data_IF_746609698197
#
_entry.id   IF_746609698197
#
_cell.length_a   1.000
_cell.length_b   1.000
_cell.length_c   1.000
_cell.angle_alpha   90.00
_cell.angle_beta   90.00
_cell.angle_gamma   90.00
#
_symmetry.space_group_name_H-M   'P 1'
#
loop_
_entity.id
_entity.type
_entity.pdbx_description
1 polymer ?
#
# COMPACT_ATOMS: atom_id res chain seq x y z
N UNK A 1 10.63 13.04 -21.35
CA UNK A 1 10.03 13.11 -19.71
C UNK A 1 9.41 11.70 -19.23
N UNK A 2 10.32 10.69 -18.33
CA UNK A 2 9.90 9.30 -18.52
C UNK A 2 8.74 9.34 -17.44
N UNK A 3 7.92 8.07 -18.07
CA UNK A 3 6.81 7.76 -17.39
C UNK A 3 6.56 7.71 -15.66
N UNK A 4 7.15 8.38 -15.09
CA UNK A 4 7.69 7.64 -13.59
C UNK A 4 7.35 8.50 -12.88
N UNK A 5 7.30 9.61 -12.98
CA UNK A 5 8.14 11.34 -12.08
C UNK A 5 6.69 11.47 -11.59
N UNK A 6 5.28 11.36 -12.26
CA UNK A 6 3.80 11.80 -11.95
C UNK A 6 3.59 10.55 -10.62
N UNK A 7 4.19 9.14 -10.61
CA UNK A 7 3.70 8.10 -9.80
C UNK A 7 4.21 8.17 -8.28
N UNK A 8 5.38 8.96 -8.55
CA UNK A 8 6.45 9.39 -7.43
C UNK A 8 6.16 10.69 -6.61
N UNK A 9 5.43 11.18 -7.13
CA UNK A 9 4.51 12.53 -6.79
C UNK A 9 2.83 12.36 -6.13
N UNK A 10 2.46 11.61 -6.77
CA UNK A 10 1.37 11.23 -6.55
C UNK A 10 1.42 10.20 -5.13
N UNK A 11 2.40 9.02 -5.03
CA UNK A 11 2.91 7.81 -3.83
C UNK A 11 4.89 8.10 -4.00
N UNK A 12 4.63 8.79 -2.96
CA UNK A 12 6.10 9.10 -2.99
C UNK A 12 6.41 8.22 -1.73
N UNK A 13 7.55 7.41 -1.99
CA UNK A 13 8.46 6.93 -1.04
C UNK A 13 8.12 6.70 0.65
N UNK A 14 8.04 7.22 1.32
CA UNK A 14 7.80 7.46 2.82
C UNK A 14 6.22 7.00 2.78
N UNK A 15 5.40 7.09 1.65
CA UNK A 15 3.89 6.74 1.53
C UNK A 15 3.68 4.98 1.57
N UNK A 16 4.95 4.69 0.77
CA UNK A 16 4.82 3.40 -0.09
C UNK A 16 5.32 2.50 1.33
N UNK A 17 6.28 2.70 2.02
CA UNK A 17 7.48 2.41 3.20
C UNK A 17 6.15 2.23 4.42
N UNK A 18 5.54 3.51 4.59
CA UNK A 18 4.23 3.16 5.76
C UNK A 18 3.60 1.90 5.56
N UNK A 19 2.61 2.49 4.41
CA UNK A 19 1.72 0.91 3.83
C UNK A 19 2.59 -0.21 3.99
N UNK A 20 3.81 -0.56 3.42
CA UNK A 20 4.41 -1.82 3.83
C UNK A 20 4.61 -2.47 5.25
N UNK A 21 5.04 -1.01 5.79
CA UNK A 21 5.08 -1.57 7.20
C UNK A 21 3.78 -1.77 8.28
N UNK A 22 2.80 -1.21 8.04
CA UNK A 22 1.21 -1.46 7.95
C UNK A 22 0.71 -3.14 7.66
N UNK A 23 1.27 -3.49 6.69
CA UNK A 23 0.75 -4.64 6.10
C UNK A 23 2.05 -5.89 6.74
N UNK A 24 3.01 -5.44 7.19
CA UNK A 24 3.44 -6.16 7.92
C UNK A 24 3.04 -6.39 9.54
N UNK A 25 2.58 -4.90 10.04
CA UNK A 25 1.78 -5.78 11.27
C UNK A 25 0.74 -6.21 11.06
N UNK A 26 0.02 -6.88 10.42
CA UNK A 26 -0.83 -7.85 10.37
C UNK A 26 -0.70 -9.05 10.52
N UNK A 27 -0.87 -9.85 11.52
CA UNK A 27 -0.52 -11.42 11.60
C UNK A 27 -0.47 -12.21 10.33
N UNK A 28 -1.25 -11.87 9.47
CA UNK A 28 -1.39 -12.84 7.93
C UNK A 28 -0.99 -11.75 6.92
N UNK A 29 0.28 -10.82 6.94
CA UNK A 29 0.94 -10.15 6.13
C UNK A 29 0.12 -9.62 5.06
N UNK A 30 0.34 -9.77 3.84
CA UNK A 30 -0.21 -9.61 2.68
C UNK A 30 -1.40 -10.30 2.43
N UNK A 31 -1.62 -11.51 2.86
CA UNK A 31 -2.86 -12.40 2.91
C UNK A 31 -3.72 -11.65 3.34
N UNK A 32 -3.59 -11.52 4.77
CA UNK A 32 -4.70 -11.07 5.04
C UNK A 32 -5.09 -9.50 5.04
N UNK A 33 -4.25 -8.60 4.52
CA UNK A 33 -4.49 -7.27 3.89
C UNK A 33 -5.14 -7.53 2.62
N UNK A 34 -5.16 -8.51 1.72
CA UNK A 34 -5.73 -8.97 0.12
C UNK A 34 -7.05 -9.04 1.06
N UNK A 35 -7.67 -9.85 2.21
CA UNK A 35 -8.53 -10.03 2.25
C UNK A 35 -9.60 -8.97 3.01
N UNK A 36 -8.76 -7.96 3.84
CA UNK A 36 -9.65 -6.52 4.34
C UNK A 36 -10.08 -5.72 3.16
N UNK A 37 -9.13 -6.08 2.40
CA UNK A 37 -9.28 -4.68 0.72
C UNK A 37 -10.30 -5.79 -0.40
N UNK A 38 -10.90 -7.34 -0.33
CA UNK A 38 -11.31 -7.59 -1.15
C UNK A 38 -10.79 -8.08 -2.43
N UNK A 39 -9.28 -7.90 -2.29
CA UNK A 39 -8.63 -7.84 -3.55
C UNK A 39 -7.38 -9.09 -3.80
N UNK A 40 -6.71 -9.43 -4.48
CA UNK A 40 -5.78 -10.36 -4.50
C UNK A 40 -4.25 -9.92 -3.87
N UNK A 41 -3.30 -10.86 -3.12
CA UNK A 41 -1.98 -10.26 -3.34
C UNK A 41 -1.28 -9.40 -4.34
N UNK A 42 -1.38 -9.72 -5.27
CA UNK A 42 -0.97 -9.52 -6.61
C UNK A 42 -1.15 -8.49 -7.01
N UNK A 43 -2.83 -7.84 -6.60
CA UNK A 43 -3.08 -6.35 -6.65
C UNK A 43 -2.20 -5.40 -6.06
N UNK A 44 -2.31 -5.84 -5.03
CA UNK A 44 -0.87 -5.18 -3.78
C UNK A 44 0.22 -4.85 -4.34
N UNK A 45 0.58 -6.03 -4.46
CA UNK A 45 2.27 -5.86 -5.62
C UNK A 45 2.34 -4.90 -5.90
N UNK A 46 1.28 -5.38 -7.29
CA UNK A 46 1.08 -4.15 -8.48
C UNK A 46 0.93 -2.40 -8.22
N UNK A 47 0.55 -2.43 -6.89
CA UNK A 47 0.22 -0.93 -6.42
C UNK A 47 1.63 -0.27 -5.25
N UNK A 48 2.42 -1.54 -5.03
CA UNK A 48 3.64 -0.79 -3.82
C UNK A 48 4.75 -0.97 -4.88
N UNK A 49 4.77 -1.69 -5.90
CA UNK A 49 5.99 -1.78 -7.15
C UNK A 49 6.82 -0.30 -7.35
N UNK A 50 7.80 0.36 -7.47
CA UNK A 50 8.39 1.30 -7.72
C UNK A 50 8.01 1.59 -9.41
N UNK A 51 8.00 0.77 -10.20
CA UNK A 51 7.65 0.51 -11.67
C UNK A 51 6.35 0.53 -11.77
N UNK A 52 5.62 0.32 -10.90
CA UNK A 52 3.96 -0.07 -11.65
C UNK A 52 3.55 1.19 -11.91
N UNK A 53 2.35 1.26 -12.52
CA UNK A 53 1.47 2.13 -13.23
C UNK A 53 0.15 2.36 -12.70
N UNK A 54 -0.12 1.64 -11.48
CA UNK A 54 -1.07 1.51 -10.25
C UNK A 54 -0.27 2.81 -8.80
N UNK A 55 -1.23 3.48 -8.39
CA UNK A 55 -0.97 3.81 -6.95
C UNK A 55 -1.64 3.19 -6.17
N UNK A 56 -1.07 3.14 -4.99
CA UNK A 56 -1.98 2.29 -3.55
C UNK A 56 -2.91 3.19 -3.12
N UNK A 57 -3.97 3.46 -3.29
CA UNK A 57 -5.56 4.36 -2.72
C UNK A 57 -5.43 4.28 -1.26
N UNK A 58 -5.21 6.18 -0.78
CA UNK A 58 -5.77 6.33 0.59
C UNK A 58 -6.23 5.54 1.55
N UNK A 59 -7.85 5.46 1.19
CA UNK A 59 -8.42 4.82 1.39
C UNK A 59 -8.46 3.39 2.23
N UNK A 60 -7.44 2.40 1.35
CA UNK A 60 -7.20 1.23 1.58
C UNK A 60 -6.00 1.17 2.59
N UNK A 61 -5.22 2.58 2.29
CA UNK A 61 -4.26 2.50 3.97
C UNK A 61 -4.80 2.51 4.77
N UNK A 62 -5.83 3.28 4.88
CA UNK A 62 -7.03 3.64 6.22
C UNK A 62 -7.31 2.31 6.59
N UNK A 63 -8.09 1.71 5.82
CA UNK A 63 -8.46 0.37 6.34
C UNK A 63 -7.42 -0.56 6.86
N UNK A 64 -6.08 -0.81 6.12
CA UNK A 64 -5.18 -1.56 6.29
C UNK A 64 -4.80 -1.08 8.00
N UNK A 65 -4.48 0.28 8.32
CA UNK A 65 -4.27 0.79 9.36
C UNK A 65 -4.84 0.29 10.80
N UNK A 66 -6.19 0.82 10.53
CA UNK A 66 -7.16 0.43 11.02
C UNK A 66 -7.43 -0.97 11.91
N UNK A 67 -7.02 -1.91 10.23
CA UNK A 67 -6.91 -3.43 11.34
C UNK A 67 -6.17 -3.72 11.91
N UNK A 68 -4.63 -3.50 11.62
CA UNK A 68 -3.02 -3.83 12.22
C UNK A 68 -3.26 -3.11 13.31
N UNK A 69 -4.16 -1.92 13.90
CA UNK A 69 -4.04 -0.86 15.29
C UNK A 69 -2.87 -0.51 15.20
N UNK A 70 -2.32 -0.23 14.04
CA UNK A 70 -1.01 0.75 13.34
C UNK A 70 -1.37 2.73 13.56
N UNK A 71 -0.27 3.32 13.32
CA UNK A 71 -0.82 4.78 12.78
C UNK A 71 0.65 4.69 12.41
N UNK A 72 0.76 4.38 10.95
CA UNK A 72 2.26 5.04 10.44
C UNK A 72 1.57 5.89 9.37
N UNK A 73 0.39 6.32 8.75
CA UNK A 73 -0.10 6.59 7.84
C UNK A 73 -0.80 8.00 8.81
N UNK A 74 -0.34 9.09 8.50
CA UNK A 74 -0.81 10.57 9.12
C UNK A 74 -1.81 10.57 8.55
#
# INVERSE_FOLDING_TARGET
>A
MGKHHWKVEKQPEWYVKAVRKTIAALPGGYAEAADWLDVTENALFNRLRADGDQIFPLGWAMVLQRAAGTHHIA
#
